data_IF_032663129624
#
_entry.id   IF_032663129624
#
_cell.length_a   1.000
_cell.length_b   1.000
_cell.length_c   1.000
_cell.angle_alpha   90.00
_cell.angle_beta   90.00
_cell.angle_gamma   90.00
#
_symmetry.space_group_name_H-M   'P 1'
#
loop_
_entity.id
_entity.type
_entity.pdbx_description
1 polymer ?
#
# COMPACT_ATOMS: atom_id res chain seq x y z
N UNK A 1 0.53 20.28 4.57
CA UNK A 1 1.09 21.66 4.31
C UNK A 1 0.52 22.91 3.03
N UNK A 2 0.12 23.68 3.04
CA UNK A 2 -0.75 24.06 1.99
C UNK A 2 -0.01 25.79 1.95
N UNK A 3 0.67 26.63 0.97
CA UNK A 3 0.02 27.81 0.84
C UNK A 3 -0.45 28.79 0.02
N UNK A 4 -1.21 29.78 0.05
CA UNK A 4 -1.71 30.87 -0.09
C UNK A 4 -0.64 31.21 -1.24
N UNK A 5 -0.71 31.66 -2.43
CA UNK A 5 -0.58 32.90 -3.28
C UNK A 5 -0.70 34.27 -3.23
N UNK A 6 0.09 34.96 -3.23
CA UNK A 6 0.02 36.52 -3.33
C UNK A 6 -1.20 36.98 -4.88
N UNK A 7 -0.94 36.05 -5.37
CA UNK A 7 -1.75 36.89 -6.69
C UNK A 7 -3.20 36.50 -6.78
N UNK A 8 -3.91 37.05 -7.52
CA UNK A 8 -5.17 37.04 -7.43
C UNK A 8 -5.56 36.39 -8.77
N UNK A 9 -6.55 35.62 -8.56
CA UNK A 9 -7.03 33.95 -9.84
C UNK A 9 -7.04 34.80 -10.98
N UNK A 10 -6.84 34.67 -12.01
CA UNK A 10 -6.95 34.86 -13.73
C UNK A 10 -8.24 34.99 -13.67
N UNK A 11 -9.67 33.73 -13.22
CA UNK A 11 -10.38 33.95 -13.15
C UNK A 11 -11.44 35.09 -12.63
N UNK A 12 -11.29 36.07 -12.59
CA UNK A 12 -11.67 37.56 -11.60
C UNK A 12 -12.42 37.49 -10.77
N UNK A 13 -12.18 35.89 -9.54
CA UNK A 13 -12.50 35.72 -8.29
C UNK A 13 -11.97 36.21 -8.00
N UNK A 14 -12.69 36.90 -6.37
CA UNK A 14 -12.05 37.27 -5.42
C UNK A 14 -11.57 36.21 -4.09
N UNK A 15 -11.22 35.04 -4.61
CA UNK A 15 -10.62 33.73 -3.78
C UNK A 15 -9.47 33.44 -3.84
N UNK A 16 -9.34 33.16 -2.83
CA UNK A 16 -7.47 33.16 -2.33
C UNK A 16 -7.04 32.13 -3.16
N UNK A 17 -5.99 31.87 -3.75
CA UNK A 17 -5.37 30.97 -4.69
C UNK A 17 -4.62 29.78 -4.17
N UNK A 18 -4.82 28.62 -3.94
CA UNK A 18 -3.62 27.61 -3.36
C UNK A 18 -2.80 27.69 -4.08
N UNK A 19 -1.18 27.63 -3.60
CA UNK A 19 -0.28 27.72 -4.48
C UNK A 19 0.31 26.04 -4.74
N UNK A 20 0.42 25.63 -4.16
CA UNK A 20 1.10 23.72 -3.76
C UNK A 20 0.05 23.13 -2.31
N UNK A 21 -0.33 22.23 -2.04
CA UNK A 21 -0.98 21.39 -1.11
C UNK A 21 -0.01 20.23 -1.34
N UNK A 22 1.00 20.43 -0.23
CA UNK A 22 1.86 19.28 0.42
C UNK A 22 0.66 18.16 1.16
N UNK A 23 0.65 17.23 0.60
CA UNK A 23 0.11 16.64 1.75
C UNK A 23 1.10 15.04 2.05
N UNK A 24 0.08 14.32 2.54
CA UNK A 24 0.94 13.07 2.81
C UNK A 24 1.04 12.67 1.46
N UNK A 25 2.29 12.00 0.39
CA UNK A 25 2.51 11.39 -0.26
C UNK A 25 2.81 9.94 0.04
N UNK A 26 1.47 9.10 -0.15
CA UNK A 26 1.56 7.85 0.65
C UNK A 26 3.08 7.44 -0.59
N UNK A 27 3.56 5.95 -0.41
CA UNK A 27 4.25 5.89 -1.02
C UNK A 27 3.60 4.70 -2.30
N UNK A 28 4.10 4.64 -3.78
CA UNK A 28 3.62 4.16 -4.35
C UNK A 28 4.05 3.09 -4.31
N UNK A 29 3.81 2.12 -4.82
CA UNK A 29 4.01 0.52 -5.89
C UNK A 29 3.68 0.68 -7.57
N UNK A 30 4.48 0.25 -8.06
CA UNK A 30 4.11 0.57 -9.98
C UNK A 30 4.04 -0.91 -10.18
N UNK A 31 3.02 -1.22 -11.30
CA UNK A 31 2.97 -2.06 -11.75
C UNK A 31 4.27 -2.25 -13.55
N UNK A 32 4.40 -3.19 -13.70
CA UNK A 32 5.74 -3.22 -14.58
C UNK A 32 5.70 -2.66 -16.07
N UNK A 33 4.58 -1.79 -16.17
CA UNK A 33 3.73 -1.10 -17.22
C UNK A 33 4.22 -0.04 -16.73
N UNK A 34 4.67 0.73 -15.51
CA UNK A 34 4.49 2.23 -14.89
C UNK A 34 3.32 2.85 -14.06
N UNK A 35 2.61 1.90 -14.17
CA UNK A 35 1.47 2.30 -13.33
C UNK A 35 1.00 2.35 -11.99
N UNK A 36 1.40 4.07 -11.30
CA UNK A 36 1.07 3.54 -9.80
C UNK A 36 0.18 3.32 -9.18
N UNK A 37 0.41 2.38 -8.00
CA UNK A 37 -0.74 2.13 -7.22
C UNK A 37 -0.59 2.63 -5.83
N UNK A 38 -1.46 3.07 -5.15
CA UNK A 38 -1.63 3.90 -4.06
C UNK A 38 -1.27 2.79 -3.33
N UNK A 39 -0.81 3.04 -2.05
CA UNK A 39 -0.88 2.29 -0.48
C UNK A 39 -2.20 2.06 0.13
N UNK A 40 -2.82 2.81 -0.20
CA UNK A 40 -4.41 3.01 0.16
C UNK A 40 -5.32 1.88 -0.26
N UNK A 41 -5.28 1.57 -1.65
CA UNK A 41 -5.51 0.91 -2.73
C UNK A 41 -5.31 -0.85 -1.99
N UNK A 42 -4.27 -1.01 -1.80
CA UNK A 42 -3.41 -2.31 -1.56
C UNK A 42 -4.45 -2.85 -0.25
N UNK A 43 -4.02 -1.42 0.99
CA UNK A 43 -5.43 -2.69 1.57
C UNK A 43 -6.67 -3.03 0.86
N UNK A 44 -6.85 -2.35 0.02
CA UNK A 44 -8.57 -2.63 -0.25
C UNK A 44 -7.96 -4.04 -1.35
N UNK A 45 -6.60 -3.94 -2.37
CA UNK A 45 -6.56 -5.16 -3.13
C UNK A 45 -6.49 -5.99 -2.53
N UNK A 46 -5.62 -6.31 -1.02
CA UNK A 46 -5.72 -7.32 0.26
C UNK A 46 -6.95 -8.29 0.56
N UNK A 47 -7.82 -7.22 0.26
CA UNK A 47 -8.42 -7.39 1.76
C UNK A 47 -10.01 -7.06 1.56
N UNK A 48 -10.46 -6.13 0.34
CA UNK A 48 -11.70 -5.56 0.43
C UNK A 48 -12.67 -6.22 -0.89
N UNK A 49 -11.56 -7.00 -2.11
CA UNK A 49 -12.35 -7.68 -2.75
C UNK A 49 -12.65 -9.57 -2.31
N UNK A 50 -12.41 -9.41 -0.64
CA UNK A 50 -13.14 -9.92 0.11
C UNK A 50 -14.44 -9.43 0.24
N UNK A 51 -15.69 -10.09 -0.14
CA UNK A 51 -17.27 -8.89 0.42
C UNK A 51 -17.04 -8.83 1.46
N UNK A 52 -16.68 -7.67 1.89
CA UNK A 52 -17.14 -7.29 3.28
C UNK A 52 -18.09 -7.75 4.23
N UNK A 53 -19.10 -8.27 3.76
CA UNK A 53 -20.56 -8.70 4.04
C UNK A 53 -20.14 -10.22 4.36
N UNK A 54 -18.99 -10.74 4.62
CA UNK A 54 -18.60 -11.81 5.11
C UNK A 54 -18.16 -11.80 6.49
N UNK A 55 -18.65 -12.46 7.33
CA UNK A 55 -17.48 -12.08 8.61
C UNK A 55 -15.96 -13.50 8.81
N UNK A 56 -16.27 -14.25 7.42
CA UNK A 56 -14.74 -15.07 7.50
C UNK A 56 -13.66 -14.04 7.43
N UNK A 57 -14.23 -13.35 6.32
CA UNK A 57 -13.01 -11.99 6.33
C UNK A 57 -12.84 -10.80 6.90
N UNK A 58 -13.51 -10.46 7.98
CA UNK A 58 -12.67 -9.57 8.92
C UNK A 58 -11.97 -10.93 10.14
N UNK A 59 -12.62 -11.95 9.81
CA UNK A 59 -11.53 -12.99 11.10
C UNK A 59 -9.85 -12.98 10.28
N UNK A 60 -9.79 -13.31 8.83
CA UNK A 60 -8.63 -13.41 7.95
C UNK A 60 -7.58 -11.85 9.09
N UNK A 61 -8.32 -10.82 8.69
CA UNK A 61 -7.81 -10.05 8.72
C UNK A 61 -7.18 -9.51 10.25
N UNK A 62 -8.18 -9.70 11.17
CA UNK A 62 -8.23 -9.51 12.40
C UNK A 62 -6.98 -11.06 12.99
N UNK A 63 -6.33 -11.90 11.93
CA UNK A 63 -5.27 -12.74 12.65
C UNK A 63 -3.81 -11.91 12.13
N UNK A 64 -4.03 -11.04 11.70
CA UNK A 64 -2.60 -9.81 10.92
C UNK A 64 -2.38 -9.09 11.72
N UNK A 65 -1.17 -8.78 12.26
CA UNK A 65 -0.79 -7.89 13.24
C UNK A 65 -0.24 -7.05 12.64
N UNK A 66 0.54 -7.32 11.90
CA UNK A 66 1.50 -6.35 10.94
C UNK A 66 2.10 -6.70 9.24
N UNK A 67 1.70 -6.23 8.37
CA UNK A 67 2.10 -6.47 7.00
C UNK A 67 2.80 -5.32 6.09
N UNK A 68 3.69 -5.88 5.35
CA UNK A 68 4.13 -4.63 4.43
C UNK A 68 4.56 -5.12 3.09
N UNK A 69 4.10 -4.15 2.06
CA UNK A 69 5.12 -4.90 0.75
C UNK A 69 6.57 -4.20 0.43
N UNK A 70 6.81 -4.75 -0.33
CA UNK A 70 8.21 -4.72 -0.57
C UNK A 70 8.28 -4.78 -2.03
N UNK A 71 8.85 -3.65 -2.84
CA UNK A 71 8.68 -3.91 -4.26
C UNK A 71 10.45 -3.61 -4.31
N UNK A 72 11.25 -4.67 -5.33
CA UNK A 72 12.33 -4.48 -5.78
C UNK A 72 12.53 -3.87 -6.52
N UNK A 73 14.27 -3.41 -7.11
CA UNK A 73 14.39 -2.27 -8.23
C UNK A 73 13.85 -3.18 -9.43
N UNK A 74 13.72 -4.35 -9.89
CA UNK A 74 12.80 -5.13 -11.24
C UNK A 74 11.52 -5.13 -10.98
N UNK A 75 11.07 -4.51 -9.87
CA UNK A 75 9.57 -4.26 -9.96
C UNK A 75 8.76 -5.64 -9.75
N UNK A 76 9.34 -6.79 -8.92
CA UNK A 76 9.00 -7.84 -8.08
C UNK A 76 8.35 -7.56 -6.61
N UNK A 77 7.59 -8.28 -6.08
CA UNK A 77 6.79 -7.72 -4.62
C UNK A 77 7.11 -9.19 -4.16
N UNK A 78 7.54 -8.47 -2.89
CA UNK A 78 7.80 -9.37 -1.73
C UNK A 78 6.39 -8.87 -0.69
N UNK A 79 5.77 -9.57 -0.39
CA UNK A 79 4.72 -9.59 1.24
C UNK A 79 4.85 -10.06 2.11
N UNK A 80 5.54 -9.29 3.30
CA UNK A 80 5.84 -9.91 4.51
C UNK A 80 4.67 -9.79 5.72
N UNK A 81 4.31 -11.11 6.02
CA UNK A 81 3.10 -11.02 7.24
C UNK A 81 3.45 -11.21 8.18
N UNK A 82 3.13 -10.63 9.06
CA UNK A 82 3.99 -10.86 10.59
C UNK A 82 1.97 -11.19 11.50
N UNK A 83 2.08 -12.32 11.39
CA UNK A 83 0.32 -13.11 11.90
C UNK A 83 0.42 -13.33 13.15
N UNK A 84 -0.57 -12.29 14.37
CA UNK A 84 -0.87 -12.32 15.96
C UNK A 84 -0.82 -14.22 16.05
N UNK A 85 -1.01 -14.85 16.00
CA UNK A 85 -0.60 -16.10 16.30
C UNK A 85 0.58 -16.94 15.59
N UNK A 86 1.98 -16.88 16.22
CA UNK A 86 3.27 -17.14 15.23
C UNK A 86 2.91 -19.35 14.27
N UNK A 87 1.48 -19.43 15.08
CA UNK A 87 1.27 -20.74 14.51
C UNK A 87 0.42 -20.68 13.39
N UNK A 88 0.19 -19.64 13.27
CA UNK A 88 -0.81 -19.30 12.17
C UNK A 88 -0.45 -20.49 10.89
N UNK A 89 -1.61 -20.76 10.11
CA UNK A 89 -1.53 -21.41 8.84
C UNK A 89 -1.28 -20.96 7.63
N UNK A 90 0.32 -21.01 7.30
CA UNK A 90 0.67 -20.57 6.30
C UNK A 90 -0.02 -20.71 4.92
N UNK A 91 -1.10 -21.10 4.72
CA UNK A 91 -2.21 -21.39 3.58
C UNK A 91 -3.33 -20.53 3.85
N UNK A 92 -3.45 -19.14 5.23
CA UNK A 92 -4.58 -19.02 5.72
C UNK A 92 -4.61 -17.73 4.61
N UNK A 93 -3.55 -17.11 4.17
CA UNK A 93 -3.48 -15.22 3.68
C UNK A 93 -3.45 -15.86 1.76
N UNK A 94 -3.34 -17.13 1.71
CA UNK A 94 -3.19 -16.87 0.34
C UNK A 94 -4.13 -16.75 -0.81
N UNK A 95 -5.48 -17.07 -0.54
CA UNK A 95 -6.69 -15.91 -1.30
C UNK A 95 -6.44 -14.17 -1.18
N UNK A 96 -5.72 -13.58 -0.38
CA UNK A 96 -5.50 -12.02 0.00
C UNK A 96 -3.98 -12.13 -1.54
N UNK A 97 -3.27 -13.40 -1.36
CA UNK A 97 -2.26 -12.61 -1.89
C UNK A 97 -2.88 -13.06 -3.18
N UNK A 98 -3.46 -13.82 -3.68
CA UNK A 98 -3.67 -13.86 -5.08
C UNK A 98 -4.43 -12.64 -5.92
N UNK A 99 -5.61 -13.03 -4.76
CA UNK A 99 -6.38 -11.19 -4.83
C UNK A 99 -5.34 -9.74 -5.25
N UNK A 100 -4.45 -10.12 -4.50
CA UNK A 100 -3.33 -8.55 -5.22
C UNK A 100 -2.40 -9.04 -5.92
N UNK A 101 -2.10 -10.36 -6.78
CA UNK A 101 -1.41 -10.56 -7.32
C UNK A 101 -2.31 -10.21 -8.94
N UNK A 102 -3.44 -10.57 -9.01
CA UNK A 102 -4.52 -10.42 -10.22
C UNK A 102 -3.89 -9.00 -10.27
N UNK A 103 -4.10 -7.62 -9.70
CA UNK A 103 -3.11 -6.19 -9.89
C UNK A 103 -2.29 -6.14 -10.27
N UNK A 104 -0.91 -7.29 -10.76
CA UNK A 104 0.68 -6.70 -10.43
C UNK A 104 0.87 -8.26 -11.42
N UNK A 105 0.18 -8.51 -12.60
CA UNK A 105 0.23 -9.47 -13.59
C UNK A 105 1.50 -10.36 -13.57
N UNK A 106 2.67 -9.12 -14.56
CA UNK A 106 3.86 -8.76 -14.49
C UNK A 106 4.42 -9.12 -13.85
N UNK A 107 4.46 -9.17 -12.30
CA UNK A 107 5.39 -9.08 -11.50
C UNK A 107 5.58 -10.03 -10.95
N UNK A 108 6.73 -10.50 -10.26
CA UNK A 108 6.74 -12.21 -9.36
C UNK A 108 6.60 -11.66 -8.49
N UNK A 109 5.39 -12.42 -7.31
CA UNK A 109 4.51 -11.66 -6.04
C UNK A 109 5.13 -13.34 -5.21
N UNK A 110 5.66 -12.94 -4.00
CA UNK A 110 6.16 -13.98 -3.24
C UNK A 110 5.20 -13.69 -1.82
N UNK A 111 5.23 -14.09 -0.94
CA UNK A 111 4.55 -13.65 0.69
C UNK A 111 5.38 -14.57 1.19
N UNK A 112 5.44 -14.05 2.32
CA UNK A 112 6.32 -14.84 3.87
C UNK A 112 5.76 -14.68 4.95
N UNK A 113 5.68 -15.64 6.44
CA UNK A 113 5.84 -15.07 7.50
C UNK A 113 6.76 -14.32 8.33
N UNK A 114 6.92 -13.62 8.69
CA UNK A 114 8.07 -12.96 9.84
C UNK A 114 7.43 -12.69 10.92
N UNK A 115 8.68 -12.56 12.14
CA UNK A 115 8.20 -12.53 13.56
C UNK A 115 7.74 -10.68 13.77
N UNK A 116 8.53 -10.52 13.20
CA UNK A 116 8.48 -8.55 13.13
C UNK A 116 8.38 -8.09 12.08
N UNK A 117 8.06 -6.70 11.84
CA UNK A 117 8.41 -5.80 10.92
C UNK A 117 8.60 -4.44 11.72
N UNK A 118 10.08 -3.78 11.27
CA UNK A 118 10.11 -2.62 11.69
C UNK A 118 9.29 -0.96 11.98
N UNK A 119 9.11 -0.70 12.33
CA UNK A 119 8.55 0.45 12.45
C UNK A 119 9.36 1.67 12.64
N UNK A 120 9.22 3.02 11.89
CA UNK A 120 9.46 3.97 11.95
C UNK A 120 9.92 4.64 13.15
N UNK A 121 11.14 5.66 13.80
CA UNK A 121 11.02 5.72 15.01
C UNK A 121 9.88 6.83 15.70
N UNK A 122 8.79 7.24 14.39
CA UNK A 122 7.77 7.81 14.46
C UNK A 122 6.54 6.98 15.19
N UNK A 123 6.62 5.65 15.51
CA UNK A 123 5.94 4.55 15.67
C UNK A 123 4.69 3.99 14.51
N UNK A 124 4.62 4.78 13.56
CA UNK A 124 4.55 4.89 12.27
C UNK A 124 5.23 3.54 11.35
N UNK A 125 4.18 2.54 11.19
CA UNK A 125 5.00 1.22 9.85
C UNK A 125 5.23 2.43 8.61
N UNK A 126 5.59 1.85 7.90
CA UNK A 126 5.67 1.90 5.96
C UNK A 126 4.75 0.62 5.26
N UNK A 127 3.46 0.81 5.15
CA UNK A 127 2.62 -0.26 4.66
C UNK A 127 4.04 -0.94 3.13
N UNK A 128 3.94 0.03 2.46
CA UNK A 128 4.84 -0.03 0.94
C UNK A 128 6.40 0.41 1.41
N UNK A 129 7.07 -0.30 0.65
CA UNK A 129 8.94 -0.20 0.03
C UNK A 129 9.01 -0.08 -0.84
N UNK A 130 9.28 0.42 -2.17
CA UNK A 130 9.67 0.39 -2.94
C UNK A 130 11.15 0.94 -3.21
N UNK A 131 11.55 0.46 -4.13
CA UNK A 131 13.20 0.65 -5.06
C UNK A 131 12.99 0.34 -6.41
N UNK A 132 11.89 0.60 -6.74
CA UNK A 132 11.48 0.36 -8.08
C UNK A 132 11.42 1.55 -8.74
N UNK A 133 12.72 1.78 -9.84
CA UNK A 133 13.23 3.19 -10.77
C UNK A 133 12.33 3.04 -11.53
N UNK A 134 10.91 3.85 -11.89
CA UNK A 134 10.49 3.53 -13.03
C UNK A 134 11.22 4.65 -14.77
N UNK A 135 12.21 5.16 -14.45
CA UNK A 135 13.09 6.14 -15.61
C UNK A 135 14.18 7.16 -14.37
N UNK A 136 15.58 6.30 -15.01
CA UNK A 136 16.45 6.77 -15.12
C UNK A 136 17.10 6.90 -16.58
#
# INVERSE_FOLDING_TARGET
>A
MAYIKPEKCQCGRASRVLGQVIGRVGKLIYNKKGVPVSSIIIDNMMFINCDYHTQEHYEIYNRIDKFQIRQDKFGDISILIKPKNPNEDPHLFDYCIDNFANHFVDSKIEHRYVDDIPVMPSGKMDYCVSEYELFR
#
